data_IF_012587561573
#
_entry.id   IF_012587561573
#
_cell.length_a   1.000
_cell.length_b   1.000
_cell.length_c   1.000
_cell.angle_alpha   90.00
_cell.angle_beta   90.00
_cell.angle_gamma   90.00
#
_symmetry.space_group_name_H-M   'P 1'
#
loop_
_entity.id
_entity.type
_entity.pdbx_description
1 polymer ?
#
# COMPACT_ATOMS: atom_id res chain seq x y z
N UNK A 1 12.30 2.11 -11.58
CA UNK A 1 11.71 2.07 -12.61
C UNK A 1 10.75 1.62 -12.02
N UNK A 2 9.32 2.44 -12.70
CA UNK A 2 7.44 2.42 -12.15
C UNK A 2 6.76 1.18 -12.99
N UNK A 3 6.36 0.28 -12.34
CA UNK A 3 5.57 -0.85 -12.84
C UNK A 3 4.31 -0.54 -12.76
N UNK A 4 3.73 -0.35 -13.79
CA UNK A 4 1.93 0.10 -14.08
C UNK A 4 1.39 -0.34 -14.68
N UNK A 5 -0.73 -0.84 -14.51
CA UNK A 5 -1.02 -0.98 -15.37
C UNK A 5 -1.30 0.14 -16.57
N UNK A 6 -1.38 0.92 -16.47
CA UNK A 6 -1.62 2.18 -17.57
C UNK A 6 -0.42 3.35 -16.85
N UNK A 7 -0.10 3.59 -18.19
CA UNK A 7 0.47 4.70 -18.37
C UNK A 7 -0.14 6.00 -17.57
N UNK A 8 1.00 6.40 -16.69
CA UNK A 8 1.00 7.67 -15.86
C UNK A 8 1.48 8.72 -16.28
N UNK A 9 1.24 10.12 -15.80
CA UNK A 9 1.93 11.37 -15.85
C UNK A 9 3.06 11.00 -15.14
N UNK A 10 4.07 10.97 -15.44
CA UNK A 10 5.53 10.74 -14.18
C UNK A 10 6.54 12.20 -14.35
N UNK A 11 7.33 12.59 -13.54
CA UNK A 11 8.30 12.88 -14.05
C UNK A 11 9.35 12.75 -14.98
N UNK A 12 10.10 13.41 -15.95
CA UNK A 12 10.88 12.94 -17.18
C UNK A 12 11.77 12.12 -16.74
N UNK A 13 12.25 11.57 -15.64
CA UNK A 13 13.16 10.91 -15.22
C UNK A 13 12.33 9.52 -14.66
N UNK A 14 11.83 9.09 -14.41
CA UNK A 14 11.29 8.07 -14.46
C UNK A 14 10.88 6.90 -15.42
N UNK A 15 11.69 5.35 -15.76
CA UNK A 15 11.50 4.43 -16.81
C UNK A 15 10.21 4.16 -16.14
N UNK A 16 8.98 4.10 -16.96
CA UNK A 16 7.60 3.37 -16.75
C UNK A 16 7.70 2.41 -17.92
N UNK A 17 7.38 1.29 -17.21
CA UNK A 17 6.72 -0.11 -18.19
C UNK A 17 5.48 -0.70 -17.79
N UNK A 18 4.81 -0.29 -18.62
CA UNK A 18 3.12 -0.77 -18.43
C UNK A 18 2.96 -2.28 -18.69
N UNK A 19 2.45 -3.02 -17.78
CA UNK A 19 2.52 -4.30 -17.29
C UNK A 19 1.16 -4.58 -16.87
N UNK A 20 0.66 -6.07 -17.54
CA UNK A 20 -0.28 -6.67 -16.74
C UNK A 20 0.23 -7.38 -15.83
N UNK A 21 -0.58 -7.01 -14.61
CA UNK A 21 0.39 -7.77 -13.35
C UNK A 21 0.00 -9.65 -13.38
N UNK A 22 -0.84 -9.54 -13.98
CA UNK A 22 -1.17 -11.14 -14.11
C UNK A 22 0.01 -11.69 -15.11
N UNK A 23 0.69 -10.99 -15.93
CA UNK A 23 1.74 -11.54 -16.89
C UNK A 23 2.89 -10.89 -16.44
N UNK A 24 3.10 -10.53 -14.88
CA UNK A 24 3.85 -9.94 -14.55
C UNK A 24 5.70 -11.01 -15.15
N UNK A 25 5.18 -12.41 -14.71
CA UNK A 25 6.55 -13.11 -15.08
C UNK A 25 7.11 -12.97 -16.57
N UNK A 26 6.32 -12.26 -17.39
CA UNK A 26 6.87 -12.14 -18.81
C UNK A 26 7.72 -11.00 -19.38
N UNK A 27 7.77 -10.19 -18.00
CA UNK A 27 9.26 -9.14 -17.94
C UNK A 27 10.32 -9.92 -17.61
N UNK A 28 11.14 -9.18 -18.25
CA UNK A 28 12.38 -9.85 -18.32
C UNK A 28 13.36 -9.40 -16.77
N UNK A 29 13.80 -10.91 -16.46
CA UNK A 29 13.94 -10.82 -15.22
C UNK A 29 15.61 -10.43 -14.72
N UNK A 30 16.23 -10.05 -16.37
CA UNK A 30 17.70 -9.29 -15.63
C UNK A 30 18.06 -7.94 -15.24
N UNK A 31 16.67 -7.36 -14.60
CA UNK A 31 16.62 -6.17 -14.38
C UNK A 31 17.33 -6.76 -12.94
N UNK A 32 17.98 -5.71 -12.88
CA UNK A 32 18.56 -5.62 -11.28
C UNK A 32 18.04 -4.54 -10.30
N UNK A 33 17.31 -5.28 -9.18
CA UNK A 33 16.44 -4.36 -8.34
C UNK A 33 16.95 -4.57 -7.20
N UNK A 34 17.27 -3.60 -6.40
CA UNK A 34 17.52 -3.35 -4.62
C UNK A 34 16.52 -3.50 -3.78
N UNK A 35 15.66 -2.79 -4.49
CA UNK A 35 14.29 -2.57 -3.84
C UNK A 35 13.04 -2.34 -4.25
N UNK A 36 12.32 -2.73 -3.32
CA UNK A 36 11.13 -2.78 -4.04
C UNK A 36 9.68 -1.94 -2.97
N UNK A 37 9.08 -0.88 -3.67
CA UNK A 37 7.58 -0.55 -2.99
C UNK A 37 6.74 -0.66 -3.72
N UNK A 38 5.89 -1.32 -2.81
CA UNK A 38 4.05 -1.88 -3.80
C UNK A 38 3.42 -1.06 -2.78
N UNK A 39 2.54 -0.03 -3.98
CA UNK A 39 1.46 0.43 -3.39
C UNK A 39 0.13 0.32 -4.58
N UNK A 40 0.05 -1.05 -4.60
CA UNK A 40 -1.15 -1.61 -5.36
C UNK A 40 -2.27 -1.93 -4.76
N UNK A 41 -3.58 -1.22 -4.80
CA UNK A 41 -4.30 -2.05 -4.22
C UNK A 41 -5.88 -1.32 -4.74
N UNK A 42 -6.85 -2.39 -4.66
CA UNK A 42 -8.21 -2.32 -5.38
C UNK A 42 -9.38 -0.80 -4.90
N UNK A 43 -9.52 0.07 -5.85
CA UNK A 43 -10.43 1.10 -5.09
C UNK A 43 -11.76 0.60 -4.04
N UNK A 44 -11.62 0.94 -3.63
CA UNK A 44 -13.31 0.89 -2.09
C UNK A 44 -13.90 2.02 -2.07
N UNK A 45 -14.76 1.55 -2.45
CA UNK A 45 -15.94 2.59 -1.49
C UNK A 45 -15.71 2.53 0.10
N UNK A 46 -16.24 3.62 0.83
CA UNK A 46 -16.57 3.25 2.61
C UNK A 46 -17.40 2.71 2.73
N UNK A 47 -18.31 1.89 2.02
CA UNK A 47 -19.25 0.77 2.42
C UNK A 47 -18.74 -0.35 1.95
N UNK A 48 -17.94 -0.87 1.03
CA UNK A 48 -16.73 -1.59 1.01
C UNK A 48 -15.88 -2.06 1.90
N UNK A 49 -15.27 -0.83 2.17
CA UNK A 49 -14.07 -1.09 3.37
C UNK A 49 -14.95 -2.13 4.86
N UNK A 50 -16.51 -1.93 4.94
CA UNK A 50 -17.22 -2.57 6.00
C UNK A 50 -17.65 -3.93 5.43
N UNK A 51 -17.96 -4.18 3.91
CA UNK A 51 -18.81 -4.81 3.50
C UNK A 51 -17.97 -5.29 1.68
N UNK A 52 -17.25 -6.30 1.13
CA UNK A 52 -17.27 -6.29 -0.03
C UNK A 52 -18.05 -7.19 -0.69
N UNK A 53 -19.25 -6.87 -1.25
CA UNK A 53 -20.02 -7.88 -1.69
C UNK A 53 -19.59 -8.85 -2.38
N UNK A 54 -19.95 -10.42 -2.17
CA UNK A 54 -19.64 -11.65 -3.04
C UNK A 54 -18.99 -11.41 -4.79
N UNK A 55 -19.52 -10.72 -5.27
CA UNK A 55 -19.29 -10.67 -6.80
C UNK A 55 -18.30 -9.57 -7.01
N UNK A 56 -17.55 -8.75 -6.11
CA UNK A 56 -16.69 -8.18 -6.27
C UNK A 56 -15.24 -8.45 -4.96
N UNK A 57 -15.65 -9.62 -4.53
CA UNK A 57 -14.52 -10.32 -4.12
C UNK A 57 -13.65 -11.08 -4.59
N UNK A 58 -13.91 -11.58 -5.67
CA UNK A 58 -12.75 -12.51 -6.99
C UNK A 58 -12.01 -11.38 -7.29
N UNK A 59 -12.45 -10.28 -7.79
CA UNK A 59 -11.68 -8.76 -8.16
C UNK A 59 -10.91 -7.96 -7.23
N UNK A 60 -11.21 -7.97 -6.24
CA UNK A 60 -10.76 -7.28 -5.00
C UNK A 60 -9.38 -8.40 -4.36
N UNK A 61 -9.65 -9.28 -4.16
CA UNK A 61 -8.48 -10.62 -3.93
C UNK A 61 -7.33 -10.62 -4.78
N UNK A 62 -7.78 -10.42 -6.19
CA UNK A 62 -6.92 -10.57 -7.39
C UNK A 62 -5.90 -9.68 -7.16
N UNK A 63 -6.05 -8.01 -6.83
CA UNK A 63 -5.57 -6.84 -7.07
C UNK A 63 -4.80 -6.76 -5.85
N UNK A 64 -5.36 -6.90 -4.74
CA UNK A 64 -4.74 -6.74 -3.38
C UNK A 64 -4.36 -8.46 -2.56
N UNK A 65 -4.18 -9.28 -3.33
CA UNK A 65 -3.34 -10.30 -3.57
C UNK A 65 -2.70 -10.59 -3.93
N UNK A 66 -3.29 -11.47 -4.97
CA UNK A 66 -2.26 -12.06 -6.13
C UNK A 66 -1.18 -11.27 -6.58
N UNK A 67 -1.38 -9.91 -7.11
CA UNK A 67 -0.96 -8.92 -8.02
C UNK A 67 0.25 -8.61 -6.97
N UNK A 68 -0.03 -8.42 -5.60
CA UNK A 68 0.98 -8.08 -4.38
C UNK A 68 1.72 -9.29 -4.39
N UNK A 69 1.51 -10.40 -4.37
CA UNK A 69 2.21 -11.16 -4.19
C UNK A 69 3.27 -11.75 -5.71
N UNK A 70 2.79 -11.38 -6.85
CA UNK A 70 3.28 -11.87 -8.10
C UNK A 70 4.39 -10.85 -7.85
N UNK A 71 4.52 -9.48 -7.76
CA UNK A 71 5.31 -8.36 -8.25
C UNK A 71 6.37 -8.46 -6.96
N UNK A 72 6.16 -9.05 -6.08
CA UNK A 72 7.22 -8.94 -5.04
C UNK A 72 7.97 -10.65 -5.32
N UNK A 73 6.95 -11.81 -5.68
CA UNK A 73 8.17 -12.87 -6.17
C UNK A 73 8.94 -12.51 -7.19
N UNK A 74 8.54 -11.64 -8.45
CA UNK A 74 9.36 -10.93 -9.02
C UNK A 74 10.12 -9.94 -9.35
N UNK A 75 9.66 -9.33 -8.27
CA UNK A 75 11.33 -8.60 -7.83
C UNK A 75 12.27 -9.06 -6.80
N UNK A 76 12.05 -10.29 -5.96
CA UNK A 76 13.15 -10.93 -5.18
C UNK A 76 13.55 -12.04 -6.46
N UNK A 77 12.57 -12.21 -7.32
CA UNK A 77 13.92 -13.13 -8.62
C UNK A 77 14.93 -12.04 -9.17
N UNK A 78 14.55 -10.70 -9.44
CA UNK A 78 15.67 -9.75 -9.77
C UNK A 78 16.30 -9.67 -9.15
N UNK A 79 16.28 -9.80 -7.72
CA UNK A 79 17.53 -9.41 -6.81
C UNK A 79 17.27 -8.77 -5.82
N UNK A 80 16.17 -8.15 -6.01
CA UNK A 80 15.77 -7.10 -4.68
C UNK A 80 15.57 -8.04 -3.55
N UNK A 81 16.51 -7.41 -2.07
CA UNK A 81 16.92 -7.75 -1.29
C UNK A 81 15.62 -6.61 0.32
N UNK A 82 14.87 -5.94 -0.25
CA UNK A 82 14.65 -5.20 0.59
C UNK A 82 13.12 -4.85 0.01
N UNK A 83 11.90 -4.61 0.52
CA UNK A 83 10.40 -4.29 0.40
C UNK A 83 9.74 -3.70 1.12
N UNK A 84 9.21 -2.42 1.24
CA UNK A 84 8.18 -1.48 1.21
C UNK A 84 6.51 -1.71 0.60
N UNK A 85 5.72 -1.92 1.78
CA UNK A 85 4.42 -2.59 1.35
C UNK A 85 3.31 -1.31 1.94
N UNK A 86 2.71 -1.02 1.14
CA UNK A 86 1.41 -0.47 1.71
C UNK A 86 0.06 -1.11 2.56
N UNK A 87 -0.07 -1.30 3.49
CA UNK A 87 -1.16 -2.14 3.76
C UNK A 87 -2.28 -1.34 4.68
N UNK A 88 -2.84 -1.60 5.33
CA UNK A 88 -3.79 -1.05 5.91
C UNK A 88 -3.82 -1.31 7.57
N UNK A 89 -4.25 -0.19 8.22
CA UNK A 89 -4.45 -0.28 9.63
C UNK A 89 -6.06 -1.25 9.75
N UNK A 90 -5.68 -2.46 10.93
CA UNK A 90 -5.97 -3.52 11.69
C UNK A 90 -6.06 -4.34 10.51
N UNK A 91 -5.18 -4.50 9.46
CA UNK A 91 -4.92 -5.71 8.68
C UNK A 91 -4.73 -6.65 9.61
N UNK A 92 -5.59 -7.91 9.55
CA UNK A 92 -5.15 -9.15 9.94
C UNK A 92 -6.19 -10.24 9.58
N UNK A 93 -4.73 -11.26 9.43
CA UNK A 93 -5.90 -12.74 8.44
C UNK A 93 -6.50 -13.48 9.09
N UNK A 94 -6.55 -13.00 10.37
CA UNK A 94 -7.84 -13.94 11.11
C UNK A 94 -9.05 -13.02 11.59
N UNK A 95 -9.46 -11.71 10.86
CA UNK A 95 -10.08 -11.00 10.60
C UNK A 95 -11.85 -11.06 9.80
N UNK A 96 -12.49 -11.35 10.72
CA UNK A 96 -14.23 -11.40 9.64
C UNK A 96 -14.27 -10.55 8.81
N UNK A 97 -13.69 -9.23 8.64
CA UNK A 97 -13.63 -8.26 7.73
C UNK A 97 -12.84 -8.92 5.98
N UNK A 98 -13.42 -8.66 5.19
CA UNK A 98 -12.92 -9.70 3.97
C UNK A 98 -11.57 -8.51 3.98
N UNK A 99 -11.75 -7.04 3.73
CA UNK A 99 -10.70 -5.99 3.34
C UNK A 99 -9.73 -6.43 4.29
N UNK A 100 -9.39 -6.10 5.69
CA UNK A 100 -8.68 -6.11 6.91
C UNK A 100 -8.35 -8.28 6.36
N UNK A 101 -9.18 -9.08 6.25
CA UNK A 101 -8.50 -10.09 6.29
C UNK A 101 -7.34 -10.56 5.11
N UNK A 102 -7.79 -9.90 3.98
CA UNK A 102 -6.86 -10.12 2.71
C UNK A 102 -5.44 -9.10 3.01
N UNK A 103 -5.98 -7.97 3.40
CA UNK A 103 -4.57 -7.26 3.72
C UNK A 103 -3.64 -7.88 4.75
N UNK A 104 -4.17 -8.61 5.49
CA UNK A 104 -3.59 -9.52 6.75
C UNK A 104 -2.80 -10.88 6.31
N UNK A 105 -3.60 -11.26 5.13
CA UNK A 105 -3.40 -12.51 4.49
C UNK A 105 -1.64 -12.31 3.49
N UNK A 106 -1.79 -10.96 2.84
CA UNK A 106 -0.48 -10.85 1.87
C UNK A 106 0.61 -9.85 2.64
N UNK A 107 -0.04 -9.89 4.03
CA UNK A 107 1.44 -9.45 4.66
C UNK A 107 2.48 -10.77 4.97
N UNK A 108 1.35 -12.13 5.59
CA UNK A 108 2.00 -13.18 5.85
C UNK A 108 2.89 -13.50 4.48
N UNK A 109 2.02 -13.52 3.45
CA UNK A 109 2.81 -14.07 2.35
C UNK A 109 4.25 -13.41 1.90
N UNK A 110 4.01 -11.74 1.69
CA UNK A 110 5.32 -10.99 1.80
C UNK A 110 6.51 -11.75 2.91
N UNK A 111 5.74 -12.01 3.74
CA UNK A 111 7.22 -12.62 5.06
C UNK A 111 7.76 -13.87 4.42
N UNK A 112 7.17 -14.79 3.60
CA UNK A 112 7.35 -15.99 3.30
C UNK A 112 8.21 -16.44 2.09
N UNK A 113 8.61 -14.81 1.20
CA UNK A 113 9.09 -14.23 -0.11
C UNK A 113 10.69 -14.02 0.59
N UNK A 114 10.90 -14.31 1.83
CA UNK A 114 12.60 -14.15 2.00
C UNK A 114 12.95 -12.94 1.56
N UNK A 115 12.63 -11.75 2.01
CA UNK A 115 13.24 -10.17 1.81
C UNK A 115 14.27 -10.41 2.99
N UNK A 116 15.30 -9.85 2.87
CA UNK A 116 15.81 -9.09 4.20
C UNK A 116 15.33 -8.13 4.98
N UNK A 117 15.17 -7.51 4.23
CA UNK A 117 14.36 -6.41 4.89
C UNK A 117 12.96 -5.71 4.33
N UNK A 118 11.80 -6.18 5.61
CA UNK A 118 10.19 -5.69 5.19
C UNK A 118 10.01 -4.49 5.91
N UNK A 119 9.48 -3.68 5.14
CA UNK A 119 8.72 -2.24 6.03
C UNK A 119 7.43 -2.48 4.97
N UNK A 120 6.54 -2.76 6.63
CA UNK A 120 4.94 -2.56 6.12
C UNK A 120 4.70 -1.43 6.72
N UNK A 121 4.07 -0.60 6.55
CA UNK A 121 3.10 0.68 6.93
C UNK A 121 1.62 0.01 6.58
N UNK A 122 0.78 0.61 7.76
CA UNK A 122 0.00 0.42 7.98
C UNK A 122 -1.16 2.14 7.94
N UNK A 123 -1.29 2.43 7.28
CA UNK A 123 -1.40 4.03 7.06
C UNK A 123 -3.56 3.92 7.52
N UNK A 124 -4.14 4.89 8.40
CA UNK A 124 -5.16 5.06 7.85
C UNK A 124 -5.75 5.47 6.44
N UNK A 125 -7.51 5.99 6.37
CA UNK A 125 -7.22 7.12 4.90
C UNK A 125 -6.08 7.47 4.38
N UNK A 126 -5.99 7.59 3.44
CA UNK A 126 -4.79 8.22 3.14
C UNK A 126 -5.23 9.44 2.58
N UNK A 127 -4.94 10.28 2.27
CA UNK A 127 -5.46 11.93 1.40
C UNK A 127 -4.30 11.99 0.64
N UNK A 128 -4.72 12.48 -0.76
CA UNK A 128 -4.19 12.79 -1.72
C UNK A 128 -5.15 12.45 -2.94
N UNK A 129 -4.73 13.44 -4.16
CA UNK A 129 -5.14 13.64 -5.42
C UNK A 129 -4.48 12.36 -6.16
N UNK A 130 -5.37 11.25 -6.71
CA UNK A 130 -4.97 10.82 -7.66
C UNK A 130 -4.54 11.51 -8.98
N UNK A 131 -3.94 11.03 -9.46
CA UNK A 131 -3.42 11.81 -10.78
C UNK A 131 -4.87 11.69 -11.85
N UNK A 132 -5.16 12.46 -12.56
CA UNK A 132 -6.18 12.15 -13.68
C UNK A 132 -7.73 12.23 -12.90
N UNK A 133 -7.96 12.22 -11.71
CA UNK A 133 -9.06 11.67 -11.32
C UNK A 133 -10.23 13.08 -9.87
N UNK A 134 -11.27 13.19 -10.64
CA UNK A 134 -11.50 14.55 -9.71
C UNK A 134 -11.53 13.83 -8.03
N UNK A 135 -11.65 13.76 -7.10
CA UNK A 135 -12.31 13.66 -5.57
C UNK A 135 -13.97 13.80 -5.79
N UNK A 136 -14.66 13.10 -5.48
CA UNK A 136 -16.26 12.66 -5.66
C UNK A 136 -16.48 13.45 -3.86
N UNK A 137 -17.64 14.40 -4.35
CA UNK A 137 -18.10 15.19 -3.43
C UNK A 137 -18.64 14.59 -1.79
N UNK A 138 -18.81 13.44 -2.07
CA UNK A 138 -19.06 12.46 -0.51
C UNK A 138 -17.70 12.22 -0.11
N UNK A 139 -16.88 11.85 -0.70
CA UNK A 139 -15.22 11.57 -0.18
C UNK A 139 -14.45 12.78 0.34
N UNK A 140 -15.15 14.12 -0.45
CA UNK A 140 -14.33 15.68 0.12
C UNK A 140 -15.50 15.81 1.97
N UNK A 141 -16.23 15.31 1.80
CA UNK A 141 -17.20 15.79 2.30
C UNK A 141 -16.75 14.73 3.91
N UNK A 142 -16.48 13.73 3.47
CA UNK A 142 -16.14 12.88 4.34
C UNK A 142 -14.97 13.07 5.27
N UNK A 143 -14.06 13.46 4.06
CA UNK A 143 -12.51 13.84 4.51
C UNK A 143 -12.80 15.23 5.65
N UNK A 144 -13.68 16.13 5.49
CA UNK A 144 -13.73 17.11 5.74
C UNK A 144 -13.75 16.97 7.32
N UNK A 145 -15.35 15.82 7.26
CA UNK A 145 -16.41 15.70 8.45
C UNK A 145 -14.41 14.37 9.84
N UNK A 146 -13.40 13.48 8.67
CA UNK A 146 -12.94 12.68 9.85
C UNK A 146 -11.49 13.82 10.16
N UNK A 147 -11.13 14.91 9.70
CA UNK A 147 -10.21 15.68 10.06
C UNK A 147 -10.61 16.57 10.81
N UNK A 148 -11.91 17.42 11.26
CA UNK A 148 -13.17 17.96 12.25
C UNK A 148 -13.15 16.72 13.25
N UNK A 149 -13.40 15.69 13.21
CA UNK A 149 -13.10 14.53 14.38
C UNK A 149 -11.69 14.11 14.77
N UNK A 150 -10.76 14.33 13.70
CA UNK A 150 -9.26 14.01 13.87
C UNK A 150 -8.87 14.77 14.86
N UNK A 151 -9.48 15.90 15.58
CA UNK A 151 -8.72 17.02 16.28
C UNK A 151 -9.31 16.35 17.61
N UNK A 152 -10.46 15.94 17.85
CA UNK A 152 -10.90 15.03 19.39
C UNK A 152 -10.58 13.62 19.48
N UNK A 153 -9.69 12.83 18.44
CA UNK A 153 -8.93 12.18 18.73
C UNK A 153 -7.61 11.87 19.28
N UNK A 154 -7.64 12.16 20.65
CA UNK A 154 -6.62 12.06 21.17
C UNK A 154 -5.99 10.74 21.74
N UNK A 155 -4.94 10.22 21.85
CA UNK A 155 -4.31 8.63 22.75
C UNK A 155 -4.59 7.60 21.48
N UNK A 156 -4.94 6.78 22.32
CA UNK A 156 -4.79 5.51 21.31
C UNK A 156 -5.59 6.10 19.36
N UNK A 157 -6.62 6.60 20.00
CA UNK A 157 -6.95 7.16 18.51
C UNK A 157 -6.37 8.01 17.59
N UNK A 158 -5.33 8.55 17.93
CA UNK A 158 -4.73 8.97 16.62
C UNK A 158 -4.00 8.35 15.67
N UNK A 159 -4.06 7.00 15.42
CA UNK A 159 -3.65 5.99 15.05
C UNK A 159 -4.99 6.01 13.56
N UNK A 160 -6.25 6.59 13.82
CA UNK A 160 -7.04 6.31 12.98
C UNK A 160 -6.82 8.08 12.27
N UNK A 161 -6.43 8.81 12.58
CA UNK A 161 -6.10 10.15 11.58
C UNK A 161 -5.95 9.77 10.41
N UNK A 162 -6.37 11.06 9.22
CA UNK A 162 -6.25 10.73 7.86
C UNK A 162 -4.68 11.16 7.88
N UNK A 163 -4.07 10.39 7.22
CA UNK A 163 -2.56 10.61 6.54
C UNK A 163 -2.10 10.94 5.24
N UNK A 164 -1.60 12.11 5.08
CA UNK A 164 -1.11 12.27 3.39
C UNK A 164 -0.31 11.39 3.05
N UNK A 165 -0.62 10.83 1.47
CA UNK A 165 -0.06 9.41 0.99
C UNK A 165 1.71 10.45 0.77
N UNK A 166 1.74 11.47 0.89
CA UNK A 166 3.48 12.12 0.47
C UNK A 166 4.10 11.46 2.24
N UNK A 167 3.61 11.73 2.72
CA UNK A 167 4.17 11.47 4.46
C UNK A 167 4.30 10.18 4.42
N UNK A 168 3.64 8.88 4.00
CA UNK A 168 3.03 7.76 4.12
C UNK A 168 4.74 7.33 3.25
N UNK A 169 4.72 7.71 2.13
CA UNK A 169 5.72 7.44 1.23
C UNK A 169 7.22 7.93 1.84
N UNK A 170 6.99 9.07 1.97
CA UNK A 170 8.77 9.18 3.25
C UNK A 170 8.94 8.34 4.39
N UNK A 171 7.84 8.08 5.23
CA UNK A 171 8.23 7.18 6.04
C UNK A 171 8.55 5.58 6.14
N UNK A 172 8.22 5.32 4.59
CA UNK A 172 8.61 3.90 4.08
C UNK A 172 10.04 3.62 3.75
N UNK A 173 10.64 5.19 2.91
CA UNK A 173 11.96 5.07 2.36
C UNK A 173 12.80 5.76 3.68
N UNK A 174 12.40 6.61 4.25
CA UNK A 174 13.66 6.72 5.54
C UNK A 174 13.56 5.80 6.57
N UNK A 175 12.83 5.02 6.83
CA UNK A 175 12.71 3.50 7.38
C UNK A 175 13.55 2.23 6.38
N UNK A 176 13.43 2.69 5.19
CA UNK A 176 14.14 1.43 4.31
C UNK A 176 15.55 1.99 4.72
N UNK A 177 16.06 3.51 4.78
CA UNK A 177 17.18 3.66 4.81
C UNK A 177 18.02 3.54 6.07
N UNK A 178 17.17 3.37 6.93
CA UNK A 178 17.49 3.45 8.39
C UNK A 178 17.33 2.33 9.28
N UNK A 179 16.78 1.06 9.13
CA UNK A 179 16.56 -0.25 9.36
C UNK A 179 17.18 -1.62 9.14
N UNK A 180 18.35 -1.78 10.14
CA UNK A 180 18.68 -3.08 9.34
C UNK A 180 17.86 -4.01 9.26
N UNK A 181 18.61 -5.44 8.58
CA UNK A 181 17.62 -6.36 8.39
C UNK A 181 17.00 -6.78 9.13
N UNK A 182 15.35 -6.72 9.02
CA UNK A 182 14.22 -6.93 10.07
C UNK A 182 12.71 -6.91 9.51
N UNK A 183 12.04 -6.74 9.59
CA UNK A 183 10.45 -6.90 9.76
C UNK A 183 9.87 -6.05 10.33
N UNK A 184 9.54 -4.57 9.97
CA UNK A 184 9.22 -3.55 10.74
C UNK A 184 7.96 -3.12 10.11
N UNK A 185 7.33 -2.91 11.08
CA UNK A 185 5.43 -2.48 11.09
C UNK A 185 5.40 -1.06 11.44
N UNK A 186 5.10 -0.16 10.36
CA UNK A 186 5.19 1.63 11.23
C UNK A 186 3.70 1.54 10.67
N UNK A 187 3.25 1.45 11.72
CA UNK A 187 1.79 2.21 12.31
C UNK A 187 2.06 4.60 12.15
N UNK A 188 1.83 4.86 11.10
CA UNK A 188 1.70 6.28 11.09
C UNK A 188 0.94 6.51 11.49
N UNK A 189 1.40 7.66 12.26
CA UNK A 189 0.87 8.71 13.53
C UNK A 189 1.01 9.68 12.32
N UNK A 190 0.50 11.01 12.41
CA UNK A 190 0.17 12.00 11.75
C UNK A 190 1.01 13.57 11.85
N UNK A 191 1.77 12.69 13.47
CA UNK A 191 2.49 14.00 14.20
C UNK A 191 4.05 13.05 13.87
N UNK A 192 4.14 11.78 12.65
CA UNK A 192 5.79 11.34 13.19
C UNK A 192 6.53 11.77 12.26
N UNK A 193 6.04 12.73 11.50
CA UNK A 193 6.59 13.06 10.46
C UNK A 193 6.86 14.49 10.14
N UNK A 194 7.26 15.24 11.26
CA UNK A 194 7.44 16.86 11.41
C UNK A 194 8.90 16.51 11.97
N UNK A 195 10.06 17.03 11.42
CA UNK A 195 10.70 17.66 11.10
C UNK A 195 11.43 17.55 9.80
#
# INVERSE_FOLDING_TARGET
ILLSRKKLLCENNVNQIVVDFEDIDSLDTNLNIDEIYIAIGHKLSLSELVYIKKNNRKSFVNVDYNYIKKVAEFAKKCGASSIGLISAIGANSKSFNTYLKVKGDVEQEIKLVGYKKIIIAHPSHLLGKRAGEDIPMNVKVFEQITNLFGLLMIGPLQKFRNVEAKKVAKAIISKMDSVEEAVSYTHLRAHETGN
#
